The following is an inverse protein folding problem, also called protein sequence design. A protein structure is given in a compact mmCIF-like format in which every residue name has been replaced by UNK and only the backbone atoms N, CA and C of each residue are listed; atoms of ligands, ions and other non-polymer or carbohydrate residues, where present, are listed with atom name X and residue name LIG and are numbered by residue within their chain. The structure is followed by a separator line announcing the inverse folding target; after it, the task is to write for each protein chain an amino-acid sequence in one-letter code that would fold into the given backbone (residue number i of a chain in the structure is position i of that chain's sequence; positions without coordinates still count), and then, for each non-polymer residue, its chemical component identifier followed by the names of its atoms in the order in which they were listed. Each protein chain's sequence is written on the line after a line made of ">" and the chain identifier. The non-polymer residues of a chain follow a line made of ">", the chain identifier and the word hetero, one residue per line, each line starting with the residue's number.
data_IF_514616371002
#
_entry.id   IF_514616371002
#
_cell.length_a   1.000
_cell.length_b   1.000
_cell.length_c   1.000
_cell.angle_alpha   90.00
_cell.angle_beta   90.00
_cell.angle_gamma   90.00
#
_symmetry.space_group_name_H-M   'P 1'
#
loop_
_entity.id
_entity.type
_entity.pdbx_description
1 polymer ?
#
# COMPACT_ATOMS: atom_id res chain seq x y z
N UNK A 1 13.87 16.90 -17.15
CA UNK A 1 13.55 16.23 -15.56
C UNK A 1 12.50 17.34 -15.22
N UNK A 2 11.00 16.78 -14.84
CA UNK A 2 10.01 17.10 -14.27
C UNK A 2 9.96 17.27 -12.63
N UNK A 3 9.40 18.21 -12.30
CA UNK A 3 9.69 17.95 -10.69
C UNK A 3 8.16 18.57 -10.18
N UNK A 4 7.05 18.43 -11.15
CA UNK A 4 5.72 18.42 -11.02
C UNK A 4 5.09 17.40 -9.75
N UNK A 5 5.90 15.92 -10.21
CA UNK A 5 5.21 15.05 -9.86
C UNK A 5 6.04 14.71 -8.53
N UNK A 6 4.97 14.81 -7.12
CA UNK A 6 5.54 14.42 -5.65
C UNK A 6 5.77 13.59 -4.99
N UNK A 7 4.85 12.63 -6.10
CA UNK A 7 5.02 11.21 -5.13
C UNK A 7 4.15 10.46 -5.73
N UNK A 8 3.61 9.40 -5.02
CA UNK A 8 2.41 8.30 -5.16
C UNK A 8 1.41 9.51 -5.12
N UNK A 9 0.33 9.24 -5.71
CA UNK A 9 -1.10 9.32 -5.91
C UNK A 9 -1.94 8.32 -5.10
N UNK A 10 -2.25 7.24 -5.90
CA UNK A 10 -2.97 6.30 -5.77
C UNK A 10 -2.29 5.14 -5.84
N UNK A 11 -2.88 3.84 -5.38
CA UNK A 11 -2.64 2.63 -6.19
C UNK A 11 -3.46 2.11 -6.12
N UNK A 12 -3.87 1.05 -7.11
CA UNK A 12 -5.21 0.69 -7.75
C UNK A 12 -4.84 -1.03 -8.07
N UNK A 13 -6.01 -1.51 -7.03
CA UNK A 13 -6.21 -3.65 -7.54
C UNK A 13 -7.09 -4.03 -7.74
N UNK A 14 -7.03 -5.60 -7.71
CA UNK A 14 -8.41 -5.87 -8.04
C UNK A 14 -8.63 -6.81 -6.71
N UNK A 15 -10.27 -6.70 -6.82
CA UNK A 15 -10.40 -7.29 -5.73
C UNK A 15 -11.51 -8.69 -6.20
N UNK A 16 -11.86 -10.21 -5.62
CA UNK A 16 -12.84 -10.98 -5.64
C UNK A 16 -13.66 -10.10 -4.83
N UNK A 17 -14.01 -10.20 -4.02
CA UNK A 17 -15.06 -9.75 -3.09
C UNK A 17 -15.16 -8.29 -2.00
N UNK A 18 -16.04 -7.75 -2.46
CA UNK A 18 -15.92 -6.04 -2.35
C UNK A 18 -16.16 -6.09 -0.92
N UNK A 19 -17.01 -6.99 -0.22
CA UNK A 19 -17.55 -6.86 1.92
C UNK A 19 -16.18 -7.60 2.28
N UNK A 20 -15.43 -8.33 1.35
CA UNK A 20 -14.63 -8.62 1.97
C UNK A 20 -13.11 -8.18 2.19
N UNK A 21 -12.86 -7.41 1.06
CA UNK A 21 -12.28 -6.42 0.69
C UNK A 21 -11.90 -5.38 1.75
N UNK A 22 -14.05 -4.71 1.65
CA UNK A 22 -13.59 -3.36 2.15
C UNK A 22 -13.52 -3.92 4.11
N UNK A 23 -13.73 -4.93 4.50
CA UNK A 23 -13.77 -5.19 5.84
C UNK A 23 -11.54 -5.45 6.05
N UNK A 24 -11.55 -5.92 5.26
CA UNK A 24 -9.76 -5.91 5.12
C UNK A 24 -9.40 -4.82 5.22
N UNK A 25 -9.67 -3.18 4.58
CA UNK A 25 -9.16 -2.25 5.10
C UNK A 25 -9.94 -1.31 5.82
N UNK A 26 -10.85 -1.30 6.24
CA UNK A 26 -11.61 -0.21 7.39
C UNK A 26 -11.43 -1.38 8.64
N UNK A 27 -11.74 -2.71 8.73
CA UNK A 27 -11.59 -3.23 9.76
C UNK A 27 -10.17 -3.26 10.66
N UNK A 28 -9.23 -4.75 9.74
CA UNK A 28 -7.86 -5.13 9.88
C UNK A 28 -7.00 -3.76 9.66
N UNK A 29 -6.79 -3.13 8.42
CA UNK A 29 -6.37 -2.14 8.39
C UNK A 29 -6.90 -0.67 9.23
N UNK A 30 -7.87 -0.23 9.59
CA UNK A 30 -8.21 0.46 9.87
C UNK A 30 -8.13 1.97 8.90
N UNK A 31 -8.40 1.76 7.97
CA UNK A 31 -8.42 3.30 6.94
C UNK A 31 -10.06 3.48 6.84
N UNK A 32 -10.01 4.83 5.92
CA UNK A 32 -11.31 5.27 6.08
C UNK A 32 -11.88 4.85 4.51
N UNK A 33 -13.07 4.54 4.43
CA UNK A 33 -13.66 4.22 3.40
C UNK A 33 -13.63 5.64 2.74
N UNK A 34 -13.33 6.09 1.96
CA UNK A 34 -13.27 7.85 1.60
C UNK A 34 -14.61 7.59 0.09
N UNK A 35 -14.57 6.71 -0.34
CA UNK A 35 -15.86 6.67 -1.75
C UNK A 35 -15.81 4.97 -1.76
N UNK A 36 -17.15 5.39 -2.35
CA UNK A 36 -17.65 4.00 -2.64
C UNK A 36 -18.56 4.51 -4.39
N UNK A 37 -17.95 4.66 -5.49
CA UNK A 37 -18.42 4.77 -6.66
C UNK A 37 -18.58 3.66 -7.68
N UNK A 38 -18.46 3.85 -8.80
CA UNK A 38 -18.87 2.52 -10.21
C UNK A 38 -17.31 3.11 -11.01
N UNK A 39 -17.02 1.77 -11.29
CA UNK A 39 -15.86 2.47 -12.63
C UNK A 39 -16.25 2.71 -13.45
N UNK A 40 -15.13 3.97 -14.17
CA UNK A 40 -15.92 4.58 -15.22
C UNK A 40 -15.71 3.92 -16.77
N UNK A 41 -15.06 2.73 -16.73
CA UNK A 41 -14.84 2.17 -17.98
C UNK A 41 -15.91 0.92 -17.84
N UNK A 42 -16.52 0.56 -16.57
CA UNK A 42 -17.34 -0.56 -16.43
C UNK A 42 -18.48 -0.14 -14.93
N UNK A 43 -19.58 0.36 -15.75
CA UNK A 43 -20.11 0.77 -14.52
C UNK A 43 -21.19 0.30 -13.45
N UNK A 44 -21.56 -1.57 -13.77
CA UNK A 44 -21.45 -2.39 -13.15
C UNK A 44 -20.35 -2.62 -12.25
N UNK A 45 -19.53 -2.35 -12.34
CA UNK A 45 -18.15 -2.74 -10.84
C UNK A 45 -17.92 -1.59 -10.16
N UNK A 46 -17.89 -1.96 -8.70
CA UNK A 46 -17.48 -0.94 -8.03
C UNK A 46 -16.19 -0.28 -8.06
N UNK A 47 -16.00 1.26 -7.62
CA UNK A 47 -15.06 1.08 -7.26
C UNK A 47 -14.48 1.84 -5.61
N UNK A 48 -14.12 1.21 -5.40
CA UNK A 48 -13.78 1.19 -3.96
C UNK A 48 -12.41 1.81 -3.48
N UNK A 49 -12.60 3.48 -2.65
CA UNK A 49 -10.90 3.70 -2.46
C UNK A 49 -11.16 3.97 -0.14
N UNK A 50 -9.78 3.76 -0.25
CA UNK A 50 -9.43 3.82 1.14
C UNK A 50 -8.26 4.27 1.66
N UNK A 51 -8.22 5.33 2.20
CA UNK A 51 -7.35 6.18 2.82
C UNK A 51 -7.52 6.44 3.91
N UNK A 52 -7.00 8.19 4.17
CA UNK A 52 -6.44 8.67 5.38
C UNK A 52 -7.88 9.53 5.71
N UNK A 53 -8.47 10.35 6.58
CA UNK A 53 -9.43 11.28 6.98
C UNK A 53 -10.11 12.30 5.47
N UNK A 54 -8.99 12.50 4.32
CA UNK A 54 -10.22 13.06 3.50
C UNK A 54 -9.53 12.51 2.12
N UNK A 55 -8.70 11.63 1.88
CA UNK A 55 -8.19 10.66 0.66
C UNK A 55 -7.40 11.70 0.22
N UNK A 56 -6.20 12.18 1.11
CA UNK A 56 -4.97 13.04 0.59
C UNK A 56 -4.08 12.07 -0.02
N UNK A 57 -3.68 12.70 -1.06
CA UNK A 57 -2.56 12.17 -2.36
C UNK A 57 -1.52 10.85 -1.53
N UNK A 58 -1.24 10.38 -1.90
CA UNK A 58 -0.17 9.06 -1.21
C UNK A 58 -1.08 8.49 0.04
N UNK A 59 -2.03 8.22 0.57
CA UNK A 59 -2.49 7.77 1.65
C UNK A 59 -3.84 6.61 0.11
N UNK A 60 -4.17 6.88 -0.72
CA UNK A 60 -5.41 6.03 -1.48
C UNK A 60 -5.01 5.02 -2.15
N UNK A 61 -5.54 4.24 -1.41
CA UNK A 61 -5.88 2.11 -1.96
C UNK A 61 -7.06 2.12 -3.09
N UNK A 62 -7.26 1.43 -4.13
CA UNK A 62 -8.46 1.65 -4.76
C UNK A 62 -8.76 0.58 -5.72
N UNK A 63 -9.77 -0.09 -5.12
CA UNK A 63 -10.29 -1.64 -6.00
C UNK A 63 -11.40 -1.57 -6.24
N UNK A 64 -11.47 -2.41 -7.61
CA UNK A 64 -12.05 -3.02 -8.55
C UNK A 64 -12.65 -4.30 -8.11
N UNK A 65 -13.56 -4.51 -7.54
CA UNK A 65 -13.94 -6.21 -6.95
C UNK A 65 -14.46 -6.37 -8.23
N UNK A 66 -14.39 -7.53 -8.32
CA UNK A 66 -15.53 -8.63 -9.52
C UNK A 66 -15.38 -9.63 -8.58
N UNK A 67 -16.73 -10.23 -8.42
CA UNK A 67 -17.04 -11.70 -7.82
C UNK A 67 -16.52 -12.65 -8.77
N UNK A 68 -16.55 -13.20 -9.98
CA UNK A 68 -15.62 -14.08 -10.28
C UNK A 68 -13.81 -13.97 -11.27
N UNK A 69 -13.38 -13.24 -10.21
CA UNK A 69 -11.82 -13.12 -11.04
C UNK A 69 -10.75 -14.36 -10.95
N UNK A 70 -10.23 -14.63 -11.82
CA UNK A 70 -9.69 -15.33 -11.54
C UNK A 70 -8.18 -15.54 -11.07
N UNK A 71 -7.86 -15.93 -10.10
CA UNK A 71 -6.60 -15.40 -9.19
C UNK A 71 -5.37 -15.03 -9.79
N UNK A 72 -4.85 -13.86 -9.64
CA UNK A 72 -3.64 -13.10 -9.82
C UNK A 72 -2.57 -14.27 -10.41
N UNK A 73 -1.55 -14.00 -11.02
CA UNK A 73 -0.36 -14.65 -10.88
C UNK A 73 0.79 -13.48 -10.50
N UNK A 74 1.13 -13.59 -9.68
CA UNK A 74 2.72 -12.64 -9.58
C UNK A 74 3.98 -12.76 -10.11
N UNK A 75 4.22 -11.70 -10.41
CA UNK A 75 5.70 -11.09 -11.80
C UNK A 75 6.03 -10.11 -12.29
N UNK A 76 6.83 -10.52 -13.17
CA UNK A 76 7.31 -8.63 -13.95
C UNK A 76 5.90 -8.34 -14.48
N UNK A 77 6.28 -6.67 -14.47
CA UNK A 77 5.56 -5.91 -14.80
C UNK A 77 4.33 -5.35 -14.11
N UNK A 78 4.25 -5.46 -12.65
CA UNK A 78 3.82 -5.06 -11.86
C UNK A 78 3.47 -4.22 -10.90
N UNK A 79 3.37 -3.77 -9.71
CA UNK A 79 3.98 -3.15 -8.62
C UNK A 79 3.53 -4.62 -7.82
N UNK A 80 4.72 -4.79 -7.16
CA UNK A 80 5.08 -5.91 -6.32
C UNK A 80 4.28 -6.11 -5.09
N UNK A 81 4.78 -5.15 -4.08
CA UNK A 81 4.52 -4.55 -2.62
C UNK A 81 4.01 -3.60 -2.98
N UNK A 82 2.79 -3.20 -2.01
CA UNK A 82 2.28 -2.05 -1.67
C UNK A 82 2.99 -1.11 0.19
N UNK A 83 3.65 -0.55 0.39
CA UNK A 83 3.85 -0.42 1.47
C UNK A 83 3.84 1.23 2.48
N UNK A 84 2.87 0.81 3.19
CA UNK A 84 1.84 1.69 4.33
C UNK A 84 3.44 2.12 5.06
N UNK A 85 2.97 3.23 5.88
CA UNK A 85 3.97 3.92 7.02
C UNK A 85 3.09 3.93 8.25
N UNK A 86 4.02 3.23 9.06
CA UNK A 86 3.54 3.87 10.39
C UNK A 86 4.29 4.29 11.48
N UNK A 87 4.12 4.45 12.76
CA UNK A 87 5.24 5.32 13.21
C UNK A 87 6.26 4.18 14.03
N UNK A 88 7.01 4.91 14.43
CA UNK A 88 8.26 3.63 15.07
C UNK A 88 8.02 3.36 16.34
N UNK A 89 8.19 2.08 16.04
CA UNK A 89 7.98 1.03 17.34
C UNK A 89 6.45 0.85 17.27
N UNK A 90 5.77 0.38 16.33
CA UNK A 90 4.64 0.53 15.89
C UNK A 90 4.36 -1.26 16.02
N UNK A 91 5.29 -1.59 15.31
CA UNK A 91 4.89 -3.40 14.57
C UNK A 91 4.76 -4.44 15.20
N UNK A 92 4.76 -4.14 17.04
CA UNK A 92 4.27 -5.06 17.95
C UNK A 92 2.81 -5.23 18.17
N UNK A 93 1.73 -3.72 17.93
CA UNK A 93 0.72 -3.49 18.20
C UNK A 93 0.28 -4.32 16.57
N UNK A 94 0.96 -3.91 15.64
CA UNK A 94 0.31 -4.74 14.56
C UNK A 94 0.24 -5.87 14.22
N UNK A 95 1.46 -6.61 14.44
CA UNK A 95 1.37 -8.41 14.87
C UNK A 95 0.25 -8.51 15.27
N UNK A 96 0.19 -8.01 16.87
CA UNK A 96 -0.91 -8.73 17.48
C UNK A 96 -2.50 -8.14 16.86
N UNK A 97 -2.54 -7.62 16.36
CA UNK A 97 -3.62 -6.46 15.79
C UNK A 97 -3.88 -7.95 14.55
N UNK A 98 -2.86 -8.11 13.66
CA UNK A 98 -2.92 -8.98 12.44
C UNK A 98 -3.24 -10.44 13.07
N UNK A 99 -2.19 -11.09 14.11
CA UNK A 99 -3.06 -12.16 14.50
C UNK A 99 -4.60 -12.42 15.24
N UNK A 100 -5.21 -11.40 15.79
CA UNK A 100 -6.08 -11.48 16.34
C UNK A 100 -7.54 -11.23 15.00
N UNK A 101 -6.97 -10.25 14.26
CA UNK A 101 -8.18 -10.15 13.20
C UNK A 101 -7.72 -11.62 12.37
N UNK A 102 -6.92 -12.10 12.37
CA UNK A 102 -6.49 -13.26 10.90
C UNK A 102 -5.99 -12.89 10.06
N UNK A 103 -4.98 -11.84 10.11
CA UNK A 103 -4.70 -11.03 8.86
C UNK A 103 -3.37 -12.89 8.03
N UNK A 104 -3.18 -12.93 7.10
CA UNK A 104 -2.47 -14.14 6.78
C UNK A 104 -1.08 -13.81 6.55
N UNK A 105 0.31 -14.62 6.47
CA UNK A 105 1.56 -13.99 6.01
C UNK A 105 2.31 -13.01 6.52
N UNK A 106 2.09 -12.85 8.07
CA UNK A 106 2.81 -11.86 8.91
C UNK A 106 3.80 -12.51 9.03
N UNK A 107 5.46 -11.60 8.72
CA UNK A 107 6.40 -11.96 8.87
C UNK A 107 7.18 -10.15 9.34
N UNK A 108 8.12 -10.30 10.32
CA UNK A 108 9.01 -9.25 10.10
C UNK A 108 10.31 -9.16 9.58
N UNK A 109 10.12 -8.09 8.54
CA UNK A 109 11.39 -8.12 7.73
C UNK A 109 11.97 -6.69 7.86
N UNK A 110 13.31 -6.91 7.36
CA UNK A 110 14.26 -5.40 7.41
C UNK A 110 14.71 -4.71 5.55
N UNK A 111 14.13 -4.04 5.26
CA UNK A 111 15.00 -3.22 4.21
C UNK A 111 15.84 -1.91 3.73
N UNK A 112 16.36 -1.95 3.40
CA UNK A 112 17.49 -0.65 3.93
C UNK A 112 17.45 0.05 4.96
N UNK A 113 17.53 -0.02 6.03
CA UNK A 113 17.21 -0.54 7.66
C UNK A 113 16.45 -0.17 8.14
N UNK A 114 15.11 -0.10 7.24
CA UNK A 114 13.94 0.09 7.97
C UNK A 114 12.82 -1.32 8.38
N UNK A 115 12.85 -1.08 9.80
CA UNK A 115 12.11 -2.32 9.90
C UNK A 115 10.68 -2.52 9.41
N UNK A 116 10.37 -3.50 9.36
CA UNK A 116 8.82 -4.18 8.28
C UNK A 116 7.95 -5.01 9.05
N UNK A 117 6.64 -4.84 8.85
CA UNK A 117 6.00 -5.62 9.33
C UNK A 117 5.57 -6.86 7.37
N UNK A 118 5.32 -7.04 7.01
CA UNK A 118 4.71 -7.88 5.54
C UNK A 118 3.77 -9.12 5.76
N UNK A 119 2.79 -8.66 5.32
CA UNK A 119 1.54 -9.30 5.16
C UNK A 119 0.72 -9.46 3.96
N UNK A 120 -0.45 -10.57 3.55
CA UNK A 120 -1.09 -10.47 2.48
C UNK A 120 -2.33 -10.17 2.42
N UNK A 121 -2.89 -9.61 1.79
CA UNK A 121 -4.32 -9.22 1.51
C UNK A 121 -5.11 -10.31 0.92
N UNK A 122 -6.80 -10.11 1.18
CA UNK A 122 -7.29 -10.89 1.00
C UNK A 122 -7.44 -11.57 -0.72
N UNK A 123 -6.81 -10.94 -1.51
CA UNK A 123 -7.11 -11.48 -3.01
C UNK A 123 -5.22 -11.58 -3.11
N UNK A 124 -4.17 -11.78 -2.12
CA UNK A 124 -3.17 -12.36 -2.54
C UNK A 124 -2.40 -10.79 -2.64
N UNK A 125 -3.04 -9.65 -2.53
CA UNK A 125 -1.43 -8.64 -2.39
C UNK A 125 -0.57 -8.69 -1.58
N UNK A 126 0.65 -8.37 -1.87
CA UNK A 126 1.70 -8.11 -1.35
C UNK A 126 1.80 -6.77 -0.03
N UNK A 127 1.70 -6.68 0.83
CA UNK A 127 1.48 -5.28 1.77
C UNK A 127 2.89 -5.45 2.63
N UNK A 128 3.37 -4.34 3.11
CA UNK A 128 4.29 -4.32 4.27
C UNK A 128 3.86 -2.59 4.86
N UNK A 129 3.94 -2.65 6.23
CA UNK A 129 4.06 -1.54 7.48
C UNK A 129 5.10 -1.61 7.02
N UNK A 130 5.85 -0.13 7.32
CA UNK A 130 7.42 0.10 7.69
C UNK A 130 7.40 1.28 8.94
N UNK A 131 8.11 0.97 10.04
CA UNK A 131 8.89 2.33 10.54
C UNK A 131 9.07 3.44 10.29
N UNK A 132 8.52 4.54 10.11
CA UNK A 132 8.50 5.88 9.90
C UNK A 132 9.06 6.87 10.82
N UNK A 133 9.94 7.18 11.40
CA UNK A 133 10.31 8.27 12.33
C UNK A 133 9.84 10.07 11.44
N UNK A 134 10.14 9.65 10.38
CA UNK A 134 10.18 11.25 9.84
C UNK A 134 8.94 11.67 9.20
N UNK A 135 7.94 10.73 9.57
CA UNK A 135 6.58 10.64 8.68
C UNK A 135 5.48 11.33 9.72
N UNK A 136 5.13 12.58 9.98
CA UNK A 136 4.00 13.24 10.57
C UNK A 136 2.62 13.58 10.14
N UNK A 137 2.15 12.74 9.05
CA UNK A 137 0.90 12.86 8.97
C UNK A 137 -0.23 12.61 9.24
N UNK A 138 -1.06 13.26 9.53
CA UNK A 138 -2.22 12.57 10.45
C UNK A 138 -3.37 11.22 9.34
N UNK A 139 -3.14 10.36 11.17
CA UNK A 139 -3.53 9.04 10.57
C UNK A 139 -5.36 9.62 10.63
N UNK A 140 -6.00 8.19 10.02
CA UNK A 140 -7.44 8.53 10.55
C UNK A 140 -7.22 7.67 11.54
N UNK A 141 -8.44 8.24 12.75
CA UNK A 141 -8.39 7.64 14.26
C UNK A 141 -9.47 6.42 14.41
N UNK A 142 -10.86 7.17 13.65
CA UNK A 142 -12.24 6.11 13.66
C UNK A 142 -12.11 5.02 13.30
N UNK A 143 -10.98 4.60 12.61
CA UNK A 143 -10.93 3.11 12.22
C UNK A 143 -10.77 1.69 13.42
N UNK A 144 -10.63 2.30 14.79
CA UNK A 144 -10.28 1.42 15.83
C UNK A 144 -8.58 0.88 15.83
N UNK A 145 -7.63 1.99 15.40
CA UNK A 145 -6.41 1.91 15.47
C UNK A 145 -6.44 2.89 16.25
N UNK A 146 -5.57 3.31 17.43
CA UNK A 146 -5.41 4.40 17.66
C UNK A 146 -3.92 5.23 17.23
N UNK A 147 -4.31 6.23 17.37
CA UNK A 147 -3.84 7.54 16.27
C UNK A 147 -1.68 7.44 16.49
N UNK A 148 -1.56 7.21 17.87
CA UNK A 148 0.05 6.70 18.08
C UNK A 148 0.39 5.40 17.48
N UNK A 149 -0.91 4.86 16.67
CA UNK A 149 -0.47 3.18 16.03
C UNK A 149 -0.32 3.07 14.67
N UNK A 150 -1.67 4.08 13.94
CA UNK A 150 -2.11 4.16 12.74
C UNK A 150 -1.30 4.21 11.30
N UNK A 151 -1.69 4.13 10.37
CA UNK A 151 -1.32 4.19 8.87
C UNK A 151 -1.36 5.45 8.70
N UNK A 152 -0.14 6.18 8.10
CA UNK A 152 0.15 7.37 8.14
C UNK A 152 -0.37 7.50 6.55
N UNK A 153 -0.26 6.89 5.60
CA UNK A 153 -0.67 6.62 4.09
C UNK A 153 0.76 5.39 3.74
N UNK A 154 1.05 5.60 2.47
CA UNK A 154 1.61 4.91 1.75
C UNK A 154 3.32 5.48 2.11
N UNK A 155 3.94 4.76 2.11
CA UNK A 155 5.90 5.32 2.19
C UNK A 155 6.43 4.53 1.40
N UNK A 156 5.72 3.78 -0.09
CA UNK A 156 6.61 3.27 -1.26
C UNK A 156 6.04 2.54 -1.77
N UNK A 157 5.87 2.05 -3.12
CA UNK A 157 5.65 0.86 -3.30
C UNK A 157 6.94 0.07 -4.55
N UNK A 158 6.80 -1.06 -4.23
CA UNK A 158 8.39 -1.54 -5.28
C UNK A 158 7.31 -2.62 -6.61
N UNK A 159 8.51 -2.11 -7.56
CA UNK A 159 8.04 -2.69 -8.67
C UNK A 159 8.98 -3.94 -9.34
N UNK A 160 8.23 -4.58 -9.96
CA UNK A 160 8.84 -6.30 -10.32
C UNK A 160 9.24 -5.80 -11.35
N UNK A 161 10.21 -6.29 -12.23
CA UNK A 161 11.09 -5.77 -13.17
C UNK A 161 11.82 -6.72 -14.05
N UNK A 162 11.52 -7.49 -15.26
CA UNK A 162 12.12 -7.44 -15.87
C UNK A 162 13.86 -7.51 -16.03
N UNK A 163 14.02 -6.07 -16.39
CA UNK A 163 15.14 -5.31 -16.61
C UNK A 163 14.88 -4.05 -16.15
N UNK A 164 15.55 -3.16 -15.11
CA UNK A 164 15.50 -1.91 -14.92
C UNK A 164 15.50 -0.86 -15.40
N UNK A 165 16.38 -0.92 -16.71
CA UNK A 165 16.75 0.61 -17.24
C UNK A 165 15.74 1.47 -17.98
N UNK A 166 14.99 0.65 -18.42
CA UNK A 166 14.01 2.24 -18.95
C UNK A 166 13.18 2.38 -17.96
N UNK A 167 12.56 1.38 -17.26
CA UNK A 167 11.80 2.50 -16.22
C UNK A 167 12.63 3.22 -15.04
N UNK A 168 13.91 2.79 -14.64
CA UNK A 168 14.46 3.42 -13.87
C UNK A 168 15.20 5.31 -14.46
N UNK A 169 14.86 4.92 -16.38
CA UNK A 169 14.85 6.63 -17.27
C UNK A 169 14.17 7.27 -16.49
N UNK A 170 12.95 6.19 -16.74
CA UNK A 170 11.39 7.34 -16.78
C UNK A 170 11.45 8.07 -15.18
N UNK A 171 11.59 7.35 -14.43
CA UNK A 171 11.42 7.09 -12.96
C UNK A 171 12.39 8.77 -12.44
N UNK A 172 13.82 9.22 -13.18
CA UNK A 172 13.85 10.17 -13.24
C UNK A 172 13.58 11.15 -13.67
N UNK A 173 13.27 10.77 -14.62
CA UNK A 173 13.20 11.81 -15.71
C UNK A 173 11.46 12.22 -14.71
N UNK A 174 10.87 11.73 -13.80
CA UNK A 174 9.59 12.56 -13.38
C UNK A 174 10.58 12.98 -11.74
N UNK A 175 11.54 13.12 -11.80
CA UNK A 175 12.26 13.70 -10.98
C UNK A 175 12.73 13.12 -9.42
N UNK A 176 12.38 11.84 -9.76
CA UNK A 176 12.95 10.20 -8.73
C UNK A 176 14.80 10.55 -8.86
N UNK A 177 15.41 10.50 -7.79
CA UNK A 177 17.20 10.01 -7.90
C UNK A 177 17.08 8.78 -7.10
N UNK A 178 17.79 8.35 -7.89
CA UNK A 178 19.02 6.81 -6.67
C UNK A 178 19.43 7.40 -5.73
N UNK A 179 18.93 6.69 -4.42
CA UNK A 179 19.32 7.34 -2.71
C UNK A 179 19.70 6.09 -2.43
N UNK A 180 19.63 4.83 -2.62
CA UNK A 180 20.10 3.18 -2.09
C UNK A 180 20.81 2.40 -3.26
N UNK A 181 21.18 1.21 -2.49
CA UNK A 181 21.27 0.15 -3.56
C UNK A 181 21.36 -1.37 -2.53
N UNK A 182 20.35 -2.35 -2.54
CA UNK A 182 20.54 -3.35 -2.28
C UNK A 182 20.20 -4.73 -2.51
N UNK A 183 21.70 -5.27 -3.23
CA UNK A 183 21.17 -6.77 -3.97
C UNK A 183 20.63 -6.61 -5.45
N UNK A 184 19.73 -6.88 -5.44
CA UNK A 184 18.87 -6.17 -6.92
C UNK A 184 18.16 -5.39 -6.85
N UNK A 185 17.44 -4.49 -5.72
CA UNK A 185 16.88 -3.53 -5.44
C UNK A 185 17.52 -2.22 -5.32
N UNK A 186 17.29 -1.08 -6.37
CA UNK A 186 17.25 0.06 -6.24
C UNK A 186 16.19 0.99 -5.67
N UNK A 187 16.55 1.63 -4.58
CA UNK A 187 15.45 2.99 -4.53
C UNK A 187 15.79 3.90 -4.90
N UNK A 188 14.70 4.47 -5.47
CA UNK A 188 14.79 5.84 -5.98
C UNK A 188 13.24 6.71 -4.75
N UNK A 189 13.83 7.69 -4.83
CA UNK A 189 12.90 8.97 -4.06
C UNK A 189 13.27 10.05 -4.35
#
# INVERSE_FOLDING_TARGET
>A
MLNQIQGLHHVTSMASDARRNNEFFTKKLGLRRVKKTVNFDAPDVYHLYYADEVGTPGSVMTYFPFPDIGKGRHGVGEVGTTVFSVPEGTLAYWEKRFADEGVGNVARTESFGQKRLTFTGPDGDSFALVEDKADSRAPWVKGGVPGDEAIRGFHSVSLRLKDGGATEELLKFMGYEEVDKSGNIRRLA
#
